data_IF_303669124262
#
_entry.id   IF_303669124262
#
_cell.length_a   1.000
_cell.length_b   1.000
_cell.length_c   1.000
_cell.angle_alpha   90.00
_cell.angle_beta   90.00
_cell.angle_gamma   90.00
#
_symmetry.space_group_name_H-M   'P 1'
#
loop_
_entity.id
_entity.type
_entity.pdbx_description
1 polymer ?
#
# COMPACT_ATOMS: atom_id res chain seq x y z
N UNK A 1 -25.63 -35.78 -11.13
CA UNK A 1 -25.30 -35.99 -9.99
C UNK A 1 -23.50 -35.46 -9.33
N UNK A 2 -22.74 -36.26 -10.48
CA UNK A 2 -21.50 -36.16 -9.80
C UNK A 2 -20.50 -34.84 -10.69
N UNK A 3 -21.23 -34.45 -11.41
CA UNK A 3 -20.69 -33.21 -12.33
C UNK A 3 -21.29 -31.56 -11.24
N UNK A 4 -22.06 -31.91 -10.92
CA UNK A 4 -22.39 -30.37 -9.86
C UNK A 4 -21.47 -30.54 -8.87
N UNK A 5 -21.01 -31.58 -8.26
CA UNK A 5 -20.23 -31.64 -7.19
C UNK A 5 -18.41 -31.02 -7.26
N UNK A 6 -18.50 -31.70 -8.93
CA UNK A 6 -17.08 -31.00 -9.31
C UNK A 6 -17.16 -29.65 -10.02
N UNK A 7 -18.11 -29.18 -9.92
CA UNK A 7 -18.65 -27.49 -10.71
C UNK A 7 -18.54 -26.48 -9.35
N UNK A 8 -18.30 -27.21 -8.12
CA UNK A 8 -18.27 -26.64 -6.94
C UNK A 8 -17.59 -25.96 -6.33
N UNK A 9 -16.75 -27.39 -6.70
CA UNK A 9 -15.49 -27.83 -6.31
C UNK A 9 -14.14 -26.87 -6.90
N UNK A 10 -14.17 -26.86 -8.44
CA UNK A 10 -13.95 -25.59 -9.00
C UNK A 10 -14.41 -24.32 -8.61
N UNK A 11 -15.09 -23.88 -8.55
CA UNK A 11 -15.74 -22.43 -7.91
C UNK A 11 -14.80 -22.51 -6.74
N UNK A 12 -14.83 -23.03 -6.02
CA UNK A 12 -13.85 -22.65 -4.39
C UNK A 12 -12.46 -22.10 -4.82
N UNK A 13 -12.00 -23.09 -5.73
CA UNK A 13 -10.20 -23.11 -5.78
C UNK A 13 -10.16 -21.50 -6.28
N UNK A 14 -11.67 -21.19 -7.51
CA UNK A 14 -11.35 -19.39 -8.02
C UNK A 14 -11.26 -18.58 -7.50
N UNK A 15 -12.24 -18.45 -6.24
CA UNK A 15 -12.80 -17.36 -5.64
C UNK A 15 -11.71 -17.28 -4.19
N UNK A 16 -10.43 -18.08 -4.27
CA UNK A 16 -9.33 -17.97 -2.89
C UNK A 16 -8.75 -17.47 -3.43
N UNK A 17 -7.98 -16.76 -4.36
CA UNK A 17 -6.47 -16.07 -4.42
C UNK A 17 -6.27 -14.51 -4.38
N UNK A 18 -6.61 -13.90 -3.00
CA UNK A 18 -6.47 -12.82 -2.70
C UNK A 18 -4.66 -12.63 -2.41
N UNK A 19 -4.08 -12.89 -3.85
CA UNK A 19 -2.92 -12.66 -3.65
C UNK A 19 -1.90 -10.88 -3.59
N UNK A 20 -2.21 -10.36 -2.22
CA UNK A 20 -1.54 -9.86 -2.03
C UNK A 20 -0.24 -9.43 -2.75
N UNK A 21 0.62 -9.18 -3.99
CA UNK A 21 1.52 -9.60 -4.36
C UNK A 21 2.02 -8.23 -3.69
N UNK A 22 3.05 -8.47 -2.87
CA UNK A 22 4.04 -7.50 -2.23
C UNK A 22 5.46 -8.31 -2.93
N UNK A 23 5.74 -8.59 -3.80
CA UNK A 23 6.67 -8.45 -4.61
C UNK A 23 7.95 -7.44 -3.87
N UNK A 24 8.59 -7.91 -3.17
CA UNK A 24 10.21 -7.40 -2.49
C UNK A 24 10.50 -7.24 -1.05
N UNK A 25 10.90 -7.71 -0.27
CA UNK A 25 11.61 -7.92 1.03
C UNK A 25 12.11 -6.75 1.48
N UNK A 26 11.80 -5.58 0.50
CA UNK A 26 12.39 -4.09 1.10
C UNK A 26 11.59 -2.85 0.26
N UNK A 27 10.77 -3.16 -0.89
CA UNK A 27 10.18 -2.36 -1.30
C UNK A 27 8.83 -1.86 -0.93
N UNK A 28 8.81 -1.25 -0.13
CA UNK A 28 7.71 -0.84 0.79
C UNK A 28 7.04 0.48 -0.24
N UNK A 29 5.61 0.97 -0.23
CA UNK A 29 5.23 1.73 -1.02
C UNK A 29 4.52 3.40 0.14
N UNK A 30 4.47 4.13 -0.13
CA UNK A 30 3.47 5.41 0.66
C UNK A 30 2.16 5.46 0.43
N UNK A 31 1.58 5.11 1.94
CA UNK A 31 0.42 5.93 1.94
C UNK A 31 -0.49 6.14 1.18
N UNK A 32 -1.73 5.43 0.56
CA UNK A 32 -2.59 6.52 -0.43
C UNK A 32 -3.06 7.73 0.80
N UNK A 33 -2.53 9.18 0.30
CA UNK A 33 -3.32 10.35 1.41
C UNK A 33 -4.91 10.50 0.68
N UNK A 34 -5.81 10.28 1.82
CA UNK A 34 -7.31 10.58 0.36
C UNK A 34 -7.49 11.91 1.10
N UNK A 35 -7.19 12.43 1.65
CA UNK A 35 -7.64 14.07 2.09
C UNK A 35 -6.39 14.76 2.01
N UNK A 36 -6.24 15.89 1.17
CA UNK A 36 -5.29 16.94 1.54
C UNK A 36 -5.51 18.53 1.82
N UNK A 37 -4.67 19.14 2.28
CA UNK A 37 -4.70 20.04 3.25
C UNK A 37 -5.18 21.47 1.95
N UNK A 38 -5.79 22.36 2.00
CA UNK A 38 -6.60 23.62 0.96
C UNK A 38 -5.08 24.62 0.90
N UNK A 39 -3.92 23.99 0.83
CA UNK A 39 -2.77 24.92 0.51
C UNK A 39 -2.01 24.81 -0.70
N UNK A 40 -1.93 26.23 -1.58
CA UNK A 40 -1.57 25.76 -2.64
C UNK A 40 -0.27 25.80 -2.93
N UNK A 41 0.80 25.88 -2.28
CA UNK A 41 2.38 25.77 -1.87
C UNK A 41 2.46 24.90 0.03
N UNK A 42 2.14 23.62 0.02
CA UNK A 42 1.97 23.02 1.27
C UNK A 42 4.11 23.12 1.41
N UNK A 43 4.27 22.59 2.63
CA UNK A 43 5.39 22.75 3.21
C UNK A 43 6.09 21.37 2.73
N UNK A 44 7.69 21.25 1.81
CA UNK A 44 8.28 19.81 2.19
C UNK A 44 8.96 19.67 3.32
N UNK A 45 8.94 18.72 3.80
CA UNK A 45 9.88 18.24 4.84
C UNK A 45 10.88 17.58 3.73
N UNK A 46 11.02 17.02 2.53
CA UNK A 46 12.00 16.28 1.79
C UNK A 46 11.30 16.42 0.36
N UNK A 47 12.18 15.73 -0.65
CA UNK A 47 11.88 15.75 -1.97
C UNK A 47 12.14 14.62 -2.57
N UNK A 48 12.93 13.88 -2.01
CA UNK A 48 13.45 12.38 -2.14
C UNK A 48 13.82 11.77 -1.25
N UNK A 49 13.67 9.85 -1.36
CA UNK A 49 13.92 8.89 -0.13
C UNK A 49 15.36 9.42 0.51
N UNK A 50 16.50 9.87 -0.30
CA UNK A 50 17.83 9.93 -0.01
C UNK A 50 17.97 11.31 1.30
N UNK A 51 16.98 12.13 0.76
CA UNK A 51 16.72 13.38 2.01
C UNK A 51 16.68 12.38 3.63
N UNK A 52 15.80 11.60 3.39
CA UNK A 52 15.30 11.13 4.78
C UNK A 52 16.55 10.35 5.68
N UNK A 53 16.44 10.07 6.71
CA UNK A 53 17.54 9.25 7.52
C UNK A 53 16.74 7.74 7.58
N UNK A 54 17.83 6.62 7.76
CA UNK A 54 17.60 5.76 7.15
C UNK A 54 17.00 5.15 6.04
N UNK A 55 16.14 3.86 6.51
CA UNK A 55 15.23 2.84 5.49
C UNK A 55 14.08 3.64 5.33
N UNK A 56 13.80 4.85 5.49
CA UNK A 56 12.99 5.97 5.50
C UNK A 56 12.43 6.56 3.83
N UNK A 57 11.26 6.29 3.74
CA UNK A 57 10.93 6.94 2.29
C UNK A 57 10.51 8.26 2.17
N UNK A 58 10.60 9.25 1.28
CA UNK A 58 9.87 10.50 1.08
C UNK A 58 8.29 10.22 0.81
N UNK A 59 7.56 10.26 1.44
CA UNK A 59 5.94 10.63 1.51
C UNK A 59 5.17 11.30 1.16
N UNK A 60 4.40 11.54 -0.08
CA UNK A 60 3.28 12.13 0.24
C UNK A 60 2.43 12.17 1.53
N UNK A 61 1.74 13.30 2.14
CA UNK A 61 0.97 13.03 3.82
C UNK A 61 -0.27 14.07 3.14
N UNK A 62 -1.04 14.51 4.49
CA UNK A 62 -2.11 15.37 4.41
C UNK A 62 -1.54 16.78 3.88
N UNK A 63 -0.30 17.28 4.30
CA UNK A 63 -0.31 18.67 3.93
C UNK A 63 1.61 18.60 3.66
N UNK A 64 1.83 18.25 2.33
CA UNK A 64 3.20 18.54 1.70
C UNK A 64 3.66 16.95 1.90
N UNK A 65 5.26 17.01 1.75
CA UNK A 65 6.02 15.49 1.92
C UNK A 65 6.56 15.60 3.05
N UNK A 66 6.52 14.34 3.54
CA UNK A 66 7.21 13.67 4.96
C UNK A 66 7.93 12.23 4.60
N UNK A 67 8.85 12.13 5.96
CA UNK A 67 9.83 11.02 5.74
C UNK A 67 9.31 9.78 6.80
N UNK A 68 8.59 8.78 6.03
CA UNK A 68 7.73 7.33 6.55
C UNK A 68 8.19 6.52 6.32
N UNK A 69 8.08 5.69 7.81
CA UNK A 69 8.61 4.19 7.68
C UNK A 69 7.75 3.37 7.49
N UNK A 70 7.92 2.15 6.94
CA UNK A 70 7.27 0.73 6.88
C UNK A 70 6.04 0.65 7.81
N UNK A 71 6.28 1.17 9.19
CA UNK A 71 5.54 0.90 10.64
C UNK A 71 4.49 1.94 10.89
N UNK A 72 4.61 2.78 10.12
CA UNK A 72 3.35 3.86 9.74
C UNK A 72 2.54 3.62 8.96
N UNK A 73 2.37 2.07 8.35
CA UNK A 73 1.46 1.71 7.18
C UNK A 73 0.20 0.54 8.48
N UNK A 74 -0.54 0.71 8.52
CA UNK A 74 -1.50 -0.26 9.11
C UNK A 74 -1.77 -0.99 8.09
N UNK A 75 -1.55 -1.86 8.18
CA UNK A 75 -2.08 -3.55 7.11
C UNK A 75 -2.81 -3.24 6.56
N UNK A 76 -3.49 -1.94 5.46
CA UNK A 76 -4.45 -2.59 4.27
C UNK A 76 -3.98 -3.32 2.97
N UNK A 77 -4.38 -4.55 3.69
CA UNK A 77 -4.73 -5.60 2.45
C UNK A 77 -5.97 -5.17 2.48
N UNK A 78 -6.21 -4.77 0.75
CA UNK A 78 -7.71 -4.70 0.11
C UNK A 78 -8.35 -6.00 0.26
N UNK A 79 -9.55 -5.91 1.03
CA UNK A 79 -10.40 -7.21 1.31
C UNK A 79 -11.55 -6.69 0.45
#
# INVERSE_FOLDING_TARGET
MKSVAALLLVGMLILGTERCTGTGKDAWSCPPVRYRCMMQNPPNACYADWHCPRRKKCCPSFCGRRCLSKYQQEKVCAA
#
